data_IF_624181345729
#
_entry.id   IF_624181345729
#
_cell.length_a   1.000
_cell.length_b   1.000
_cell.length_c   1.000
_cell.angle_alpha   90.00
_cell.angle_beta   90.00
_cell.angle_gamma   90.00
#
_symmetry.space_group_name_H-M   'P 1'
#
loop_
_entity.id
_entity.type
_entity.pdbx_description
1 polymer ?
#
# COMPACT_ATOMS: atom_id res chain seq x y z
N UNK A 1 20.09 -8.97 -16.43
CA UNK A 1 20.26 -10.41 -16.02
C UNK A 1 18.68 -10.63 -14.74
N UNK A 2 17.33 -11.49 -14.75
CA UNK A 2 16.84 -10.52 -13.84
C UNK A 2 17.01 -11.93 -12.69
N UNK A 3 16.84 -11.23 -11.67
CA UNK A 3 17.40 -11.76 -10.14
C UNK A 3 16.06 -12.41 -9.85
N UNK A 4 16.14 -13.86 -9.49
CA UNK A 4 14.99 -14.58 -9.11
C UNK A 4 14.33 -13.71 -7.92
N UNK A 5 13.01 -13.62 -7.91
CA UNK A 5 11.72 -13.01 -6.91
C UNK A 5 12.46 -13.21 -5.63
N UNK A 6 12.83 -14.22 -5.38
CA UNK A 6 13.26 -14.79 -3.61
C UNK A 6 14.22 -13.93 -3.34
N UNK A 7 15.13 -13.58 -4.53
CA UNK A 7 16.52 -12.61 -3.88
C UNK A 7 16.55 -11.00 -4.05
N UNK A 8 14.70 -10.52 -3.78
CA UNK A 8 14.26 -9.16 -4.19
C UNK A 8 13.38 -9.45 -2.60
N UNK A 9 13.34 -10.66 -1.51
CA UNK A 9 12.76 -10.17 -0.13
C UNK A 9 12.77 -9.20 0.48
N UNK A 10 11.91 -8.37 0.51
CA UNK A 10 12.79 -7.21 1.84
C UNK A 10 11.50 -7.26 2.93
N UNK A 11 11.42 -8.90 3.11
CA UNK A 11 10.83 -8.69 4.60
C UNK A 11 11.88 -8.48 6.15
N UNK A 12 11.56 -7.86 6.78
CA UNK A 12 12.40 -7.47 7.85
C UNK A 12 12.20 -9.04 8.91
N UNK A 13 14.02 -9.05 9.36
CA UNK A 13 13.63 -10.74 10.42
C UNK A 13 13.14 -10.15 11.46
N UNK A 14 13.02 -8.87 12.13
CA UNK A 14 12.31 -8.66 13.12
C UNK A 14 9.92 -8.45 13.34
N UNK A 15 10.22 -8.68 11.86
CA UNK A 15 8.93 -8.50 11.48
C UNK A 15 8.25 -9.41 10.50
N UNK A 16 8.11 -10.60 10.68
CA UNK A 16 7.93 -11.95 9.79
C UNK A 16 6.53 -11.36 10.04
N UNK A 17 5.45 -12.04 8.87
CA UNK A 17 4.24 -12.08 8.76
C UNK A 17 3.70 -13.34 9.67
N UNK A 18 2.83 -12.84 10.32
CA UNK A 18 1.91 -14.05 11.28
C UNK A 18 0.28 -13.87 10.34
N UNK A 19 -0.72 -14.71 10.31
CA UNK A 19 -1.76 -14.85 10.63
C UNK A 19 -2.64 -13.62 11.58
N UNK A 20 -2.01 -13.07 12.63
CA UNK A 20 -2.66 -12.73 13.25
C UNK A 20 -2.10 -11.26 13.13
N UNK A 21 -1.00 -11.05 12.95
CA UNK A 21 -0.25 -9.65 12.31
C UNK A 21 -1.31 -9.53 10.48
N UNK A 22 -1.00 -10.58 9.97
CA UNK A 22 -1.86 -9.89 8.63
C UNK A 22 -3.57 -9.63 8.45
N UNK A 23 -4.10 -10.56 9.76
CA UNK A 23 -5.49 -10.11 10.10
C UNK A 23 -5.43 -8.50 10.35
N UNK A 24 -4.57 -8.32 11.04
CA UNK A 24 -4.70 -6.89 12.27
C UNK A 24 -4.59 -5.65 11.05
N UNK A 25 -3.20 -6.30 9.99
CA UNK A 25 -2.77 -5.40 8.97
C UNK A 25 -4.21 -4.88 8.19
N UNK A 26 -4.65 -6.37 7.47
CA UNK A 26 -6.08 -5.84 6.99
C UNK A 26 -6.88 -4.61 7.64
N UNK A 27 -7.25 -5.20 9.06
CA UNK A 27 -8.39 -3.92 9.29
C UNK A 27 -7.94 -2.71 9.39
N UNK A 28 -6.91 -2.67 10.03
CA UNK A 28 -5.77 -0.90 9.48
C UNK A 28 -5.98 -0.40 8.10
N UNK A 29 -5.86 -1.71 7.39
CA UNK A 29 -5.41 -0.99 5.82
C UNK A 29 -6.99 -0.22 5.42
N UNK A 30 -7.86 -1.06 6.00
CA UNK A 30 -9.40 0.03 5.72
C UNK A 30 -9.87 0.99 6.91
N UNK A 31 -9.15 0.99 7.80
CA UNK A 31 -9.51 2.07 8.86
C UNK A 31 -9.76 3.65 8.52
N UNK A 32 -10.52 4.25 8.31
CA UNK A 32 -10.32 5.45 8.28
C UNK A 32 -10.15 6.39 9.35
N UNK A 33 -10.11 5.66 10.43
CA UNK A 33 -10.14 6.66 11.85
C UNK A 33 -8.45 6.79 11.95
N UNK A 34 -7.79 6.53 11.46
CA UNK A 34 -5.84 6.30 10.99
C UNK A 34 -6.08 7.49 10.47
N UNK A 35 -6.60 8.43 9.46
CA UNK A 35 -6.81 9.84 8.83
C UNK A 35 -6.94 11.20 10.31
N UNK A 36 -6.45 12.14 9.79
CA UNK A 36 -6.91 13.01 10.70
C UNK A 36 -8.23 13.34 10.58
N UNK A 37 -9.12 13.20 9.53
CA UNK A 37 -10.11 13.34 9.35
C UNK A 37 -11.15 12.52 9.44
N UNK A 38 -10.99 11.48 9.48
CA UNK A 38 -11.65 9.77 9.39
C UNK A 38 -12.17 9.38 7.84
N UNK A 39 -11.73 10.48 6.82
CA UNK A 39 -12.17 10.07 5.70
C UNK A 39 -11.50 9.17 4.86
N UNK A 40 -10.56 9.13 4.88
CA UNK A 40 -9.48 8.20 3.95
C UNK A 40 -8.97 6.97 4.71
N UNK A 41 -8.81 6.29 4.27
CA UNK A 41 -7.98 5.12 4.51
C UNK A 41 -7.14 4.47 3.35
N UNK A 42 -5.84 3.47 3.81
CA UNK A 42 -4.73 3.42 2.85
C UNK A 42 -6.04 2.67 1.72
N UNK A 43 -7.20 2.10 1.89
CA UNK A 43 -7.80 1.25 0.50
C UNK A 43 -8.79 2.58 0.12
N UNK A 44 -8.67 3.59 0.62
CA UNK A 44 -9.52 4.39 -0.28
C UNK A 44 -8.64 4.89 -1.63
N UNK A 45 -6.99 4.66 -1.71
CA UNK A 45 -6.59 5.22 -2.71
C UNK A 45 -5.78 3.92 -3.45
N UNK A 46 -5.32 2.54 -2.88
CA UNK A 46 -5.03 1.59 -3.10
C UNK A 46 -5.74 0.52 -3.15
N UNK A 47 -6.61 1.10 -4.38
CA UNK A 47 -7.98 -0.30 -4.31
C UNK A 47 -7.44 -1.55 -4.85
N UNK A 48 -7.91 -2.64 -3.83
CA UNK A 48 -7.62 -3.93 -4.43
C UNK A 48 -8.50 -4.40 -5.74
N UNK A 49 -9.24 -3.82 -6.53
CA UNK A 49 -10.07 -4.38 -7.56
C UNK A 49 -8.98 -3.45 -8.85
N UNK A 50 -8.22 -2.67 -8.61
CA UNK A 50 -7.31 -1.84 -9.52
C UNK A 50 -5.74 -2.68 -8.99
N UNK A 51 -5.56 -3.76 -8.59
CA UNK A 51 -4.17 -4.35 -8.11
C UNK A 51 -3.43 -3.22 -7.39
N UNK A 52 -4.30 -3.17 -6.56
CA UNK A 52 -4.10 -2.14 -4.93
C UNK A 52 -3.79 -0.55 -5.38
N UNK A 53 -4.15 -0.04 -6.95
CA UNK A 53 -3.63 0.97 -7.34
C UNK A 53 -4.65 2.09 -7.25
N UNK A 54 -4.90 3.44 -7.49
CA UNK A 54 -5.47 4.35 -7.86
C UNK A 54 -6.03 4.48 -9.26
N UNK A 55 -7.20 3.89 -10.15
CA UNK A 55 -7.62 4.33 -11.21
C UNK A 55 -7.14 5.15 -11.90
N UNK A 56 -7.59 6.50 -10.84
CA UNK A 56 -7.54 8.20 -11.35
C UNK A 56 -6.21 8.20 -11.77
N UNK A 57 -5.86 9.39 -12.92
CA UNK A 57 -4.56 10.07 -12.69
C UNK A 57 -3.72 10.63 -11.43
N UNK A 58 -4.06 11.32 -10.43
CA UNK A 58 -4.15 11.60 -9.50
C UNK A 58 -4.97 11.29 -8.31
N UNK A 59 -4.38 10.81 -7.09
CA UNK A 59 -5.82 10.26 -5.81
C UNK A 59 -6.33 11.04 -5.40
N UNK A 60 -7.27 11.20 -4.44
CA UNK A 60 -8.25 12.64 -3.59
C UNK A 60 -7.52 12.07 -2.59
N UNK A 61 -7.00 13.07 -1.71
CA UNK A 61 -6.51 13.35 -0.54
C UNK A 61 -7.72 13.45 0.52
N UNK A 62 -7.21 13.10 1.84
CA UNK A 62 -8.23 13.39 2.88
C UNK A 62 -9.40 14.95 2.83
N UNK A 63 -8.37 15.98 2.77
CA UNK A 63 -9.08 17.39 2.33
C UNK A 63 -9.77 17.50 0.95
N UNK A 64 -10.20 16.19 0.66
CA UNK A 64 -10.66 16.64 -1.20
C UNK A 64 -10.10 17.14 -2.59
N UNK A 65 -8.62 17.16 -1.91
CA UNK A 65 -8.13 17.91 -2.80
C UNK A 65 -7.19 16.90 -4.07
N UNK A 66 -6.40 16.81 -4.89
CA UNK A 66 -5.70 16.09 -5.75
C UNK A 66 -4.54 15.68 -4.94
N UNK A 67 -3.34 14.41 -5.10
CA UNK A 67 -2.47 14.21 -4.83
C UNK A 67 -1.17 15.19 -6.23
N UNK A 68 -0.06 15.15 -5.92
CA UNK A 68 0.57 15.30 -6.69
C UNK A 68 1.41 14.26 -7.80
N UNK A 69 0.77 13.12 -7.36
CA UNK A 69 0.99 11.72 -8.10
C UNK A 69 0.30 10.54 -7.81
N UNK A 70 0.01 9.85 -8.82
CA UNK A 70 -0.81 8.61 -8.76
C UNK A 70 -0.34 8.01 -7.43
N UNK A 71 -1.62 6.90 -6.65
CA UNK A 71 -1.31 6.01 -5.82
C UNK A 71 -1.18 4.71 -6.71
N UNK A 72 0.48 4.17 -6.49
CA UNK A 72 0.59 3.11 -7.33
C UNK A 72 0.08 1.50 -6.68
N UNK A 73 0.39 0.57 -7.37
CA UNK A 73 -0.02 -0.82 -7.15
C UNK A 73 0.95 -0.93 -6.34
N UNK A 74 0.43 -1.78 -4.95
CA UNK A 74 1.09 -2.32 -3.69
C UNK A 74 1.37 -4.07 -3.82
N UNK A 75 0.41 -3.84 -4.90
CA UNK A 75 0.74 -5.88 -5.36
C UNK A 75 2.49 -5.96 -5.74
N UNK A 76 2.72 -7.12 -4.92
CA UNK A 76 4.29 -7.67 -4.79
C UNK A 76 5.28 -6.30 -4.03
N UNK A 77 4.72 -5.48 -3.45
CA UNK A 77 5.64 -4.78 -2.49
C UNK A 77 6.85 -5.36 -2.08
N UNK A 78 6.68 -6.21 -1.17
CA UNK A 78 7.73 -7.08 -0.51
C UNK A 78 8.74 -7.19 -1.27
N UNK A 79 8.31 -7.58 -3.10
CA UNK A 79 9.69 -7.49 -3.65
C UNK A 79 10.15 -6.79 -4.87
N UNK A 80 10.00 -5.15 -4.06
CA UNK A 80 9.96 -4.04 -5.41
C UNK A 80 11.38 -4.07 -4.64
N UNK A 81 12.57 -3.97 -5.73
CA UNK A 81 14.18 -3.79 -5.83
C UNK A 81 14.09 -2.30 -4.70
N UNK A 82 13.49 -0.91 -5.71
CA UNK A 82 14.18 -0.14 -5.29
C UNK A 82 13.81 0.92 -3.84
N UNK A 83 13.04 -0.58 -3.39
CA UNK A 83 12.51 -0.36 -1.92
C UNK A 83 12.03 1.15 -1.63
N UNK A 84 11.97 2.05 -2.48
CA UNK A 84 11.40 2.82 -2.73
C UNK A 84 10.42 3.53 -3.57
N UNK A 85 8.81 3.58 -3.11
CA UNK A 85 7.95 4.10 -4.16
C UNK A 85 7.99 5.51 -4.34
N UNK A 86 8.80 5.66 -5.57
CA UNK A 86 8.75 7.34 -6.33
C UNK A 86 10.20 7.70 -6.06
#
# INVERSE_FOLDING_TARGET
MLQPILGQDTMPATNLTTDAGAALGRVLFYDKRLSTNQTVACASCHLQAHGFSDPRRFSVGFNGGLTGRNSMGLSNARWYERKRFF
#
